data_IF_367775250152
#
_entry.id   IF_367775250152
#
_cell.length_a   1.000
_cell.length_b   1.000
_cell.length_c   1.000
_cell.angle_alpha   90.00
_cell.angle_beta   90.00
_cell.angle_gamma   90.00
#
_symmetry.space_group_name_H-M   'P 1'
#
loop_
_entity.id
_entity.type
_entity.pdbx_description
1 polymer ?
#
# COMPACT_ATOMS: atom_id res chain seq x y z
N UNK A 1 -2.20 -52.57 12.67
CA UNK A 1 -3.04 -51.11 12.13
C UNK A 1 -2.47 -50.05 12.30
N UNK A 2 -1.14 -49.97 11.64
CA UNK A 2 -0.10 -48.78 11.71
C UNK A 2 0.01 -48.44 10.61
N UNK A 3 -0.26 -49.27 9.41
CA UNK A 3 -0.13 -48.66 8.18
C UNK A 3 -1.12 -47.81 7.56
N UNK A 4 -2.40 -47.50 8.28
CA UNK A 4 -2.90 -46.35 7.40
C UNK A 4 -2.84 -44.99 7.76
N UNK A 5 -2.06 -45.04 9.32
CA UNK A 5 -1.80 -43.91 9.99
C UNK A 5 -0.69 -43.13 8.86
N UNK A 6 0.34 -43.97 8.64
CA UNK A 6 1.41 -43.46 8.12
C UNK A 6 1.30 -43.28 6.75
N UNK A 7 0.13 -43.50 6.10
CA UNK A 7 0.00 -43.17 4.42
C UNK A 7 -0.29 -41.78 4.38
N UNK A 8 -1.69 -41.77 5.71
CA UNK A 8 -2.49 -40.46 5.69
C UNK A 8 -1.29 -39.17 6.09
N UNK A 9 -0.38 -39.21 6.93
CA UNK A 9 0.92 -38.41 7.23
C UNK A 9 1.90 -38.39 5.73
N UNK A 10 2.10 -39.22 5.36
CA UNK A 10 2.85 -38.96 4.11
C UNK A 10 1.95 -38.07 3.20
N UNK A 11 0.96 -38.45 2.69
CA UNK A 11 0.13 -37.70 1.75
C UNK A 11 -0.30 -36.15 2.00
N UNK A 12 -0.57 -36.06 3.21
CA UNK A 12 -0.26 -34.74 3.93
C UNK A 12 0.77 -34.01 3.47
N UNK A 13 2.08 -34.63 4.11
CA UNK A 13 3.40 -33.63 4.02
C UNK A 13 3.31 -33.18 2.84
N UNK A 14 2.91 -34.31 1.54
CA UNK A 14 3.62 -34.28 0.34
C UNK A 14 2.24 -33.23 -0.48
N UNK A 15 1.17 -33.34 -0.28
CA UNK A 15 0.37 -32.12 -0.29
C UNK A 15 0.72 -30.58 0.47
N UNK A 16 1.06 -31.00 1.40
CA UNK A 16 1.53 -29.39 2.11
C UNK A 16 2.62 -28.63 1.69
N UNK A 17 3.92 -29.34 0.81
CA UNK A 17 5.32 -28.90 -0.02
C UNK A 17 4.65 -28.44 -1.01
N UNK A 18 3.68 -29.21 -2.09
CA UNK A 18 3.28 -28.88 -3.53
C UNK A 18 2.34 -27.18 -3.22
N UNK A 19 1.54 -27.05 -2.09
CA UNK A 19 0.69 -25.91 -2.14
C UNK A 19 1.67 -24.92 -1.54
N UNK A 20 3.00 -24.92 -0.98
CA UNK A 20 4.23 -23.80 -0.74
C UNK A 20 4.64 -23.61 -1.64
N UNK A 21 4.84 -24.37 -2.62
CA UNK A 21 6.02 -24.47 -3.74
C UNK A 21 4.67 -23.26 -4.92
N UNK A 22 3.64 -23.40 -4.89
CA UNK A 22 2.79 -23.08 -5.04
C UNK A 22 2.63 -21.25 -5.15
N UNK A 23 2.15 -21.30 -4.12
CA UNK A 23 2.58 -20.47 -3.33
C UNK A 23 3.43 -18.99 -3.38
N UNK A 24 4.89 -20.01 -3.48
CA UNK A 24 6.38 -19.09 -4.09
C UNK A 24 6.28 -18.85 -5.62
N UNK A 25 5.51 -19.66 -6.30
CA UNK A 25 5.19 -19.49 -7.73
C UNK A 25 4.83 -18.42 -8.05
N UNK A 26 3.29 -18.07 -7.45
CA UNK A 26 3.18 -17.09 -7.46
C UNK A 26 3.19 -15.44 -6.67
N UNK A 27 4.27 -15.67 -5.60
CA UNK A 27 4.58 -14.42 -5.39
C UNK A 27 5.71 -14.34 -6.19
N UNK A 28 6.38 -15.17 -6.95
CA UNK A 28 7.91 -14.72 -8.00
C UNK A 28 6.89 -14.21 -9.24
N UNK A 29 6.24 -14.47 -9.89
CA UNK A 29 5.29 -13.83 -11.11
C UNK A 29 4.14 -12.88 -10.78
N UNK A 30 3.98 -12.18 -9.32
CA UNK A 30 4.04 -10.86 -9.03
C UNK A 30 5.11 -9.88 -8.96
N UNK A 31 5.98 -10.61 -8.47
CA UNK A 31 6.95 -9.69 -8.10
C UNK A 31 7.75 -8.97 -10.21
N UNK A 32 7.30 -9.92 -10.80
CA UNK A 32 7.91 -9.66 -11.94
C UNK A 32 6.86 -8.52 -12.43
N UNK A 33 5.92 -8.82 -12.35
CA UNK A 33 4.71 -7.61 -13.00
C UNK A 33 4.70 -6.42 -12.40
N UNK A 34 5.38 -6.51 -10.74
CA UNK A 34 5.13 -5.16 -10.29
C UNK A 34 6.74 -4.49 -10.37
N UNK A 35 7.51 -5.12 -10.77
CA UNK A 35 9.17 -4.72 -11.52
C UNK A 35 8.87 -3.58 -12.09
N UNK A 36 8.56 -3.17 -13.14
CA UNK A 36 8.21 -2.43 -14.22
C UNK A 36 7.66 -1.38 -13.42
N UNK A 37 6.44 -1.81 -12.59
CA UNK A 37 5.48 -0.35 -12.31
C UNK A 37 6.25 0.41 -11.23
N UNK A 38 7.41 -0.32 -10.50
CA UNK A 38 8.27 0.57 -9.74
C UNK A 38 9.39 0.82 -10.13
N UNK A 39 10.03 0.70 -11.15
CA UNK A 39 10.84 1.28 -11.57
C UNK A 39 10.57 2.55 -12.62
N UNK A 40 9.27 2.87 -13.15
CA UNK A 40 8.53 4.16 -13.81
C UNK A 40 8.08 4.65 -13.11
N UNK A 41 7.73 4.25 -11.60
CA UNK A 41 7.26 5.12 -10.63
C UNK A 41 8.51 6.09 -10.07
N UNK A 42 9.85 5.31 -9.30
CA UNK A 42 11.24 5.85 -9.25
C UNK A 42 11.46 7.17 -10.36
N UNK A 43 11.15 6.99 -11.47
CA UNK A 43 11.17 7.59 -12.71
C UNK A 43 10.71 9.03 -12.18
N UNK A 44 9.33 8.77 -12.81
CA UNK A 44 8.60 9.32 -11.85
C UNK A 44 8.30 10.68 -10.99
N UNK A 45 8.49 9.79 -10.00
CA UNK A 45 9.04 10.52 -8.60
C UNK A 45 9.69 11.89 -8.74
N UNK A 46 11.15 11.10 -9.10
CA UNK A 46 12.08 11.94 -9.12
C UNK A 46 12.22 13.07 -10.30
N UNK A 47 11.62 12.82 -11.75
CA UNK A 47 10.65 14.49 -12.20
C UNK A 47 10.24 15.30 -11.70
N UNK A 48 9.45 14.75 -10.70
CA UNK A 48 8.41 15.61 -10.10
C UNK A 48 8.90 16.13 -8.64
N UNK A 49 9.66 15.47 -8.15
CA UNK A 49 10.54 15.74 -6.65
C UNK A 49 10.28 17.31 -6.46
N UNK A 50 10.74 18.42 -7.17
CA UNK A 50 11.27 19.55 -6.76
C UNK A 50 9.66 20.46 -6.85
N UNK A 51 8.95 20.06 -7.78
CA UNK A 51 7.34 20.39 -7.49
C UNK A 51 6.70 20.12 -6.59
N UNK A 52 6.24 18.68 -6.54
CA UNK A 52 5.57 17.77 -5.14
C UNK A 52 6.15 18.86 -3.52
N UNK A 53 7.34 18.84 -3.68
CA UNK A 53 8.03 19.65 -2.50
C UNK A 53 6.70 20.95 -1.90
N UNK A 54 6.44 22.08 -3.20
CA UNK A 54 5.22 22.65 -2.68
C UNK A 54 4.19 22.63 -2.26
N UNK A 55 3.94 20.78 -1.92
CA UNK A 55 2.27 20.56 -1.76
C UNK A 55 2.59 20.52 -0.01
N UNK A 56 1.38 21.08 0.25
CA UNK A 56 0.87 20.73 1.86
C UNK A 56 1.18 19.10 2.70
N UNK A 57 1.33 18.01 1.26
CA UNK A 57 1.38 16.91 1.68
C UNK A 57 2.71 15.68 1.31
N UNK A 58 3.66 17.03 0.28
CA UNK A 58 4.95 16.34 0.33
C UNK A 58 5.91 15.34 1.29
N UNK A 59 5.63 15.95 2.68
CA UNK A 59 6.69 15.11 3.51
C UNK A 59 6.01 14.16 3.90
N UNK A 60 4.36 13.73 3.25
CA UNK A 60 3.63 11.94 3.43
C UNK A 60 4.10 11.41 2.33
N UNK A 61 4.02 11.96 0.75
CA UNK A 61 4.67 11.31 -0.12
C UNK A 61 5.97 11.29 -0.09
N UNK A 62 6.98 11.88 0.10
CA UNK A 62 8.10 11.58 0.51
C UNK A 62 8.60 10.57 1.45
N UNK A 63 7.97 10.80 2.54
CA UNK A 63 7.63 9.21 3.09
C UNK A 63 7.56 8.19 3.21
N UNK A 64 6.61 7.72 2.05
CA UNK A 64 5.87 7.14 1.09
C UNK A 64 6.87 6.68 -0.03
N UNK A 65 7.94 7.70 -0.52
CA UNK A 65 8.28 7.19 -1.65
C UNK A 65 10.03 6.39 -0.98
N UNK A 66 10.46 7.54 0.07
CA UNK A 66 11.77 6.63 0.74
C UNK A 66 11.33 5.37 0.89
N UNK A 67 10.41 5.05 2.01
CA UNK A 67 10.06 3.92 2.51
C UNK A 67 9.57 2.64 1.34
N UNK A 68 9.00 2.86 0.27
CA UNK A 68 8.80 2.06 -0.78
C UNK A 68 9.83 2.01 -1.56
N UNK A 69 10.73 3.08 -1.95
CA UNK A 69 11.85 2.13 -2.20
C UNK A 69 12.87 1.70 -2.17
N UNK A 70 13.24 1.65 -0.26
CA UNK A 70 13.96 1.38 0.17
C UNK A 70 13.96 -0.30 0.71
N UNK A 71 12.53 -0.29 1.26
CA UNK A 71 11.66 -1.56 1.65
C UNK A 71 10.99 -2.57 0.80
N UNK A 72 10.63 -1.76 -0.29
CA UNK A 72 10.10 -3.14 -1.01
C UNK A 72 11.12 -3.17 -2.60
N UNK A 73 12.34 -2.35 -2.39
CA UNK A 73 13.64 -3.24 -3.02
C UNK A 73 13.97 -4.46 -2.33
N UNK A 74 14.05 -4.05 -0.78
CA UNK A 74 14.49 -5.36 0.56
C UNK A 74 14.15 -5.91 0.26
N UNK A 75 12.36 -6.22 0.39
CA UNK A 75 11.39 -6.84 0.28
C UNK A 75 11.61 -8.17 -0.92
N UNK A 76 11.47 -7.39 -2.54
CA UNK A 76 12.08 -8.40 -3.30
C UNK A 76 13.52 -8.66 -3.57
N UNK A 77 14.25 -8.47 -3.01
CA UNK A 77 15.74 -9.27 -2.75
C UNK A 77 15.74 -10.21 -2.39
N UNK A 78 14.90 -10.19 -1.06
CA UNK A 78 15.18 -11.21 -0.02
C UNK A 78 14.18 -12.68 -0.31
N UNK A 79 12.96 -12.23 -0.70
CA UNK A 79 12.14 -12.73 -1.32
C UNK A 79 12.70 -13.72 -2.49
N UNK A 80 13.37 -12.87 -3.43
CA UNK A 80 13.56 -13.95 -4.73
C UNK A 80 14.86 -14.67 -4.22
N UNK A 81 15.84 -14.61 -3.48
CA UNK A 81 16.86 -15.00 -2.69
C UNK A 81 16.45 -16.48 -1.94
N UNK A 82 15.31 -15.76 -0.77
CA UNK A 82 14.48 -17.29 -0.39
C UNK A 82 13.97 -18.11 -0.85
N UNK A 83 13.19 -17.56 -2.28
CA UNK A 83 12.71 -18.56 -3.29
C UNK A 83 13.76 -19.23 -3.63
N UNK A 84 14.59 -18.60 -4.30
CA UNK A 84 15.48 -19.65 -5.10
C UNK A 84 16.25 -20.67 -4.05
N UNK A 85 16.58 -20.45 -2.86
CA UNK A 85 16.98 -21.40 -2.07
C UNK A 85 16.11 -22.22 -1.84
N UNK A 86 14.74 -21.95 -1.49
CA UNK A 86 13.69 -23.04 -1.27
C UNK A 86 14.21 -24.13 -2.66
N UNK A 87 14.01 -23.63 -3.66
CA UNK A 87 13.84 -24.74 -4.52
C UNK A 87 15.59 -25.03 -4.62
N UNK A 88 16.74 -24.68 -4.00
CA UNK A 88 17.87 -25.60 -3.62
C UNK A 88 18.12 -26.32 -1.99
N UNK A 89 16.51 -27.11 -1.79
CA UNK A 89 16.36 -28.13 -0.93
C UNK A 89 16.97 -26.89 0.63
N UNK A 90 17.45 -25.69 0.78
CA UNK A 90 17.41 -24.90 2.16
C UNK A 90 16.41 -24.20 2.58
N UNK A 91 15.43 -24.95 3.08
CA UNK A 91 13.89 -24.85 3.22
C UNK A 91 13.97 -23.45 4.60
N UNK A 92 15.02 -24.30 5.54
CA UNK A 92 15.15 -23.34 6.91
C UNK A 92 15.45 -21.88 6.41
N UNK A 93 16.50 -21.91 5.74
CA UNK A 93 17.14 -20.37 5.45
C UNK A 93 16.03 -19.74 4.43
N UNK A 94 15.30 -20.11 3.49
CA UNK A 94 14.31 -19.94 2.60
C UNK A 94 12.93 -18.97 3.56
N UNK A 95 12.74 -19.66 4.63
CA UNK A 95 11.91 -19.32 5.23
C UNK A 95 12.21 -18.28 6.49
N UNK A 96 13.28 -17.92 6.63
CA UNK A 96 14.01 -17.18 7.71
C UNK A 96 14.63 -15.58 7.16
N UNK A 97 14.47 -15.86 5.48
CA UNK A 97 14.97 -14.71 4.72
C UNK A 97 13.56 -14.33 4.42
N UNK A 98 12.60 -14.96 4.20
CA UNK A 98 11.22 -14.55 3.52
C UNK A 98 10.77 -13.98 4.71
N UNK A 99 10.57 -14.37 5.94
CA UNK A 99 10.04 -14.07 7.50
C UNK A 99 10.96 -12.80 8.00
N UNK A 100 11.91 -12.57 7.77
CA UNK A 100 13.37 -10.84 7.58
C UNK A 100 12.33 -9.67 6.85
N UNK A 101 11.47 -10.39 5.88
CA UNK A 101 11.33 -9.61 4.46
C UNK A 101 10.09 -9.18 4.72
N UNK A 102 9.03 -10.26 5.24
CA UNK A 102 7.63 -10.08 6.05
C UNK A 102 7.36 -8.48 6.86
N UNK A 103 8.55 -8.99 8.02
CA UNK A 103 7.82 -8.29 9.04
C UNK A 103 7.94 -6.46 9.30
N UNK A 104 9.18 -5.74 8.77
CA UNK A 104 9.46 -4.65 8.48
C UNK A 104 7.95 -4.08 7.44
N UNK A 105 8.07 -5.22 6.15
CA UNK A 105 6.55 -4.64 5.41
C UNK A 105 5.34 -4.46 5.70
N UNK A 106 5.13 -5.35 6.86
CA UNK A 106 3.82 -5.66 7.81
C UNK A 106 3.49 -4.24 8.53
N UNK A 107 4.91 -3.88 9.53
CA UNK A 107 4.55 -2.34 10.19
C UNK A 107 4.01 -1.49 9.33
N UNK A 108 5.12 -1.26 8.11
CA UNK A 108 4.79 0.19 6.87
C UNK A 108 3.54 -0.14 6.57
N UNK A 109 3.13 -0.74 6.27
CA UNK A 109 1.85 -0.78 5.68
C UNK A 109 0.55 -0.55 6.51
N UNK A 110 0.90 -0.87 8.34
CA UNK A 110 -0.21 -0.25 9.15
C UNK A 110 0.12 1.02 8.90
N UNK A 111 1.04 1.46 8.97
CA UNK A 111 1.38 3.01 9.39
C UNK A 111 0.78 3.90 8.33
N UNK A 112 1.46 2.90 6.59
CA UNK A 112 0.82 4.03 5.69
C UNK A 112 -0.86 3.36 5.70
N UNK A 113 -1.55 2.89 6.41
CA UNK A 113 -3.07 2.95 6.25
C UNK A 113 -3.40 3.70 7.17
N UNK A 114 -2.84 4.11 8.36
CA UNK A 114 -3.02 5.13 9.57
C UNK A 114 -3.04 6.39 8.86
N UNK A 115 -1.93 6.73 8.20
CA UNK A 115 -1.72 7.77 7.37
C UNK A 115 -2.16 8.56 6.35
N UNK A 116 -3.29 7.58 5.92
CA UNK A 116 -4.22 7.66 4.68
C UNK A 116 -5.60 8.22 5.56
N UNK A 117 -5.89 7.62 6.48
CA UNK A 117 -7.18 7.42 7.37
C UNK A 117 -6.68 9.30 8.06
N UNK A 118 -5.50 9.57 8.44
CA UNK A 118 -5.09 10.53 9.00
C UNK A 118 -5.20 11.67 7.74
N UNK A 119 -4.78 11.91 6.79
CA UNK A 119 -4.79 12.84 5.52
C UNK A 119 -6.22 12.95 5.24
N UNK A 120 -7.38 12.10 4.96
CA UNK A 120 -8.46 11.97 4.54
C UNK A 120 -9.35 13.24 5.56
N UNK A 121 -9.34 12.81 6.99
CA UNK A 121 -9.37 13.85 8.09
C UNK A 121 -8.95 15.02 7.93
N UNK A 122 -7.56 15.47 7.76
CA UNK A 122 -7.18 16.66 7.82
C UNK A 122 -7.94 17.54 6.57
N UNK A 123 -7.94 16.10 5.10
CA UNK A 123 -8.60 17.03 3.94
C UNK A 123 -10.29 17.51 4.36
N UNK A 124 -10.50 16.49 4.56
CA UNK A 124 -12.00 17.05 5.14
C UNK A 124 -12.54 18.49 5.58
N UNK A 125 -11.48 18.37 7.14
CA UNK A 125 -11.99 19.66 7.67
C UNK A 125 -10.91 20.93 7.18
N UNK A 126 -9.78 20.53 6.79
CA UNK A 126 -9.42 21.79 5.99
C UNK A 126 -10.32 22.74 4.86
N UNK A 127 -11.02 21.31 4.18
CA UNK A 127 -11.93 21.57 3.01
C UNK A 127 -13.46 22.25 3.42
N UNK A 128 -13.92 21.66 4.50
CA UNK A 128 -15.45 22.44 4.84
C UNK A 128 -15.12 23.43 6.56
N UNK A 129 -14.23 23.48 6.86
CA UNK A 129 -13.75 24.31 7.75
C UNK A 129 -12.60 24.97 7.72
N UNK A 130 -12.13 25.89 6.91
CA UNK A 130 -10.54 26.59 6.54
C UNK A 130 -10.17 26.96 8.03
N UNK A 131 -10.79 27.38 8.65
CA UNK A 131 -10.24 27.66 10.20
C UNK A 131 -9.62 26.56 10.83
N UNK A 132 -9.79 25.20 10.04
CA UNK A 132 -9.09 24.14 11.17
C UNK A 132 -7.15 23.87 10.68
N UNK A 133 -7.37 25.08 8.84
CA UNK A 133 -5.80 24.70 9.25
C UNK A 133 -4.63 24.71 9.69
N UNK A 134 -5.07 25.77 10.71
CA UNK A 134 -3.91 26.08 11.84
C UNK A 134 -3.25 25.09 12.47
N UNK A 135 -4.79 24.44 12.57
CA UNK A 135 -4.23 23.29 13.60
C UNK A 135 -3.53 21.56 12.65
N UNK A 136 -4.62 21.87 11.67
CA UNK A 136 -4.36 20.63 11.07
C UNK A 136 -3.29 20.32 10.01
N UNK A 137 -2.48 21.62 9.62
CA UNK A 137 -0.87 22.01 9.36
C UNK A 137 -0.08 21.18 9.84
N UNK A 138 0.42 19.96 9.96
CA UNK A 138 1.40 19.46 10.10
C UNK A 138 2.78 19.83 10.11
N UNK A 139 3.83 20.22 10.93
CA UNK A 139 4.99 20.48 10.66
C UNK A 139 5.59 19.27 10.40
N UNK A 140 6.97 19.01 9.97
CA UNK A 140 7.73 18.56 9.76
C UNK A 140 8.32 17.85 11.02
N UNK A 141 7.90 18.75 12.39
CA UNK A 141 8.31 18.05 13.52
C UNK A 141 7.06 17.24 13.98
N UNK A 142 6.15 17.67 13.84
CA UNK A 142 4.73 16.75 14.38
C UNK A 142 4.70 15.35 13.43
N UNK A 143 4.66 15.58 12.07
CA UNK A 143 4.82 14.64 11.30
C UNK A 143 6.16 13.52 11.76
N UNK A 144 7.25 13.49 12.07
CA UNK A 144 8.17 12.93 12.50
C UNK A 144 7.63 12.22 13.67
N UNK A 145 7.12 13.23 14.91
CA UNK A 145 6.23 12.47 16.08
C UNK A 145 5.39 11.56 15.48
N UNK A 146 4.05 11.35 14.98
CA UNK A 146 3.07 10.86 14.24
C UNK A 146 4.05 9.52 13.80
N UNK A 147 5.03 9.48 12.83
CA UNK A 147 5.64 8.35 12.69
C UNK A 147 5.80 8.00 13.84
N UNK A 148 6.73 8.35 14.59
CA UNK A 148 7.51 7.50 15.87
C UNK A 148 6.38 6.94 16.57
N UNK A 149 5.54 7.45 16.68
CA UNK A 149 4.48 6.51 17.34
C UNK A 149 3.72 5.33 16.76
N UNK A 150 2.82 6.29 15.15
CA UNK A 150 2.98 5.11 14.77
C UNK A 150 3.30 3.75 14.59
N UNK A 151 4.68 3.89 13.89
CA UNK A 151 5.95 2.52 13.81
C UNK A 151 5.75 1.78 15.42
N UNK A 152 5.84 2.90 16.69
CA UNK A 152 6.10 1.81 18.11
C UNK A 152 4.84 1.53 18.11
N UNK A 153 3.65 1.14 17.60
CA UNK A 153 2.48 1.28 18.02
C UNK A 153 2.23 -0.34 17.27
N UNK A 154 2.63 -0.25 15.67
CA UNK A 154 2.62 -0.92 14.85
C UNK A 154 3.69 -2.71 15.22
N UNK A 155 4.86 -1.70 16.13
CA UNK A 155 5.94 -2.64 16.30
C UNK A 155 5.33 -4.16 17.71
N UNK A 156 4.69 -2.83 18.81
CA UNK A 156 4.56 -3.60 19.78
C UNK A 156 3.20 -4.55 19.55
N UNK A 157 2.33 -4.63 18.44
CA UNK A 157 1.33 -5.32 18.01
C UNK A 157 2.37 -6.71 17.37
N UNK A 158 2.69 -5.96 16.80
CA UNK A 158 3.60 -7.42 16.31
C UNK A 158 4.43 -7.83 17.83
N UNK A 159 5.14 -7.58 18.36
CA UNK A 159 5.95 -8.33 19.59
C UNK A 159 4.78 -9.13 20.53
N UNK A 160 3.81 -8.73 20.54
CA UNK A 160 2.83 -9.05 21.13
C UNK A 160 2.04 -10.59 20.55
N UNK A 161 1.96 -10.08 19.08
CA UNK A 161 1.65 -11.46 17.98
C UNK A 161 2.71 -12.30 18.28
N UNK A 162 4.28 -12.50 18.85
CA UNK A 162 4.98 -13.27 18.63
C UNK A 162 5.22 -13.86 20.35
N UNK A 163 4.69 -13.03 21.11
CA UNK A 163 4.99 -13.50 22.35
C UNK A 163 3.61 -14.50 22.98
N UNK A 164 2.27 -13.98 22.86
CA UNK A 164 1.59 -14.35 23.04
C UNK A 164 1.04 -15.32 22.50
N UNK A 165 0.30 -15.71 23.02
CA UNK A 165 -1.02 -16.86 22.27
C UNK A 165 -2.29 -16.51 22.22
N UNK A 166 -2.32 -15.77 23.09
CA UNK A 166 -3.80 -14.79 23.05
C UNK A 166 -3.37 -13.79 21.99
N UNK A 167 -4.62 -13.82 20.71
CA UNK A 167 -4.86 -13.43 19.62
C UNK A 167 -5.57 -12.37 19.60
N UNK A 168 -6.00 -11.65 20.73
CA UNK A 168 -7.70 -11.34 21.11
C UNK A 168 -7.17 -9.68 20.67
N UNK A 169 -5.88 -9.13 21.55
CA UNK A 169 -5.67 -7.91 21.46
C UNK A 169 -5.07 -7.45 19.99
N UNK A 170 -4.47 -8.33 19.79
CA UNK A 170 -4.48 -8.22 17.60
C UNK A 170 -5.65 -7.52 16.95
N UNK A 171 -6.39 -8.34 17.24
CA UNK A 171 -7.85 -8.42 16.57
C UNK A 171 -8.71 -7.18 16.86
N UNK A 172 -8.44 -6.91 17.89
CA UNK A 172 -9.12 -5.81 18.59
C UNK A 172 -8.54 -4.42 17.66
N UNK A 173 -6.77 -4.59 17.89
CA UNK A 173 -6.53 -3.30 17.52
C UNK A 173 -6.60 -3.35 15.68
N UNK A 174 -6.01 -4.45 15.10
CA UNK A 174 -6.78 -4.74 13.75
C UNK A 174 -8.10 -3.98 12.94
N UNK A 175 -9.18 -4.75 13.88
CA UNK A 175 -10.53 -4.06 13.78
C UNK A 175 -10.62 -2.73 14.11
N UNK A 176 -9.83 -2.28 14.66
CA UNK A 176 -9.60 -0.46 15.03
C UNK A 176 -9.48 0.44 13.91
N UNK A 177 -8.14 0.16 13.83
CA UNK A 177 -7.56 0.65 11.96
C UNK A 177 -8.23 0.34 11.02
N UNK A 178 -9.29 -0.76 10.82
CA UNK A 178 -10.24 -1.15 9.61
C UNK A 178 -11.63 -0.09 10.06
N UNK A 179 -11.64 -0.06 10.74
CA UNK A 179 -12.88 0.80 11.35
C UNK A 179 -12.49 2.18 11.17
N UNK A 180 -11.17 2.68 11.53
CA UNK A 180 -11.10 3.99 11.54
C UNK A 180 -10.62 4.24 9.97
N UNK A 181 -10.05 3.22 9.41
CA UNK A 181 -10.16 3.43 7.80
C UNK A 181 -11.21 3.76 6.97
N UNK A 182 -12.15 2.87 7.51
CA UNK A 182 -13.57 3.35 6.70
C UNK A 182 -14.39 4.64 7.37
N UNK A 183 -14.13 4.68 8.63
CA UNK A 183 -14.99 6.04 9.06
C UNK A 183 -14.10 7.27 8.12
N UNK A 184 -12.64 7.43 8.10
CA UNK A 184 -11.88 8.30 7.02
C UNK A 184 -12.10 8.21 5.58
N UNK A 185 -12.80 7.02 5.14
CA UNK A 185 -13.11 6.99 3.48
C UNK A 185 -14.36 7.59 3.03
N UNK A 186 -15.41 7.39 4.39
CA UNK A 186 -16.94 8.01 4.39
C UNK A 186 -16.89 9.51 4.48
N UNK A 187 -15.85 10.08 4.72
CA UNK A 187 -15.34 11.73 5.08
C UNK A 187 -15.01 12.34 3.28
N UNK A 188 -14.31 11.33 2.51
CA UNK A 188 -14.42 12.10 1.17
C UNK A 188 -15.63 11.96 0.53
N UNK A 189 -16.97 11.31 1.04
CA UNK A 189 -18.29 11.06 0.21
C UNK A 189 -18.81 12.88 0.03
N UNK A 190 -19.06 13.35 1.16
CA UNK A 190 -18.78 14.76 0.79
C UNK A 190 -18.11 15.60 0.27
N UNK A 191 -17.11 15.35 0.22
CA UNK A 191 -15.86 16.24 -0.55
C UNK A 191 -16.05 16.36 -1.66
N UNK A 192 -16.05 14.81 -2.30
CA UNK A 192 -16.60 15.03 -3.85
C UNK A 192 -18.03 15.31 -4.08
N UNK A 193 -19.01 15.40 -3.01
CA UNK A 193 -20.16 16.03 -3.74
C UNK A 193 -20.10 17.44 -3.79
N UNK A 194 -19.27 18.44 -3.05
CA UNK A 194 -18.96 19.58 -2.65
C UNK A 194 -18.18 19.91 -4.03
N UNK A 195 -17.16 19.19 -4.29
CA UNK A 195 -16.64 19.48 -5.79
C UNK A 195 -17.75 19.67 -6.59
N UNK A 196 -18.06 18.51 -6.95
CA UNK A 196 -19.10 18.33 -8.22
C UNK A 196 -20.14 19.72 -8.19
N UNK A 197 -20.35 19.94 -7.45
CA UNK A 197 -21.18 21.30 -7.33
C UNK A 197 -20.30 22.40 -7.57
N UNK A 198 -19.36 22.68 -7.22
CA UNK A 198 -18.62 23.41 -7.89
C UNK A 198 -17.65 23.89 -8.96
N UNK A 199 -17.61 22.34 -9.74
CA UNK A 199 -16.65 21.67 -10.94
C UNK A 199 -17.07 22.51 -12.08
N UNK A 200 -18.35 23.66 -12.21
CA UNK A 200 -18.38 24.54 -12.95
C UNK A 200 -17.65 25.49 -13.66
N UNK A 201 -16.79 25.87 -11.92
CA UNK A 201 -15.47 27.33 -12.19
C UNK A 201 -14.67 26.15 -12.62
N UNK A 202 -13.80 27.51 -13.34
CA UNK A 202 -12.21 26.87 -14.16
C UNK A 202 -11.19 26.39 -12.75
N UNK A 203 -11.66 27.12 -11.83
CA UNK A 203 -10.55 26.84 -10.35
C UNK A 203 -10.74 25.29 -9.76
N UNK A 204 -11.75 24.57 -10.01
CA UNK A 204 -11.91 23.63 -9.72
C UNK A 204 -11.33 22.65 -10.01
N UNK A 205 -11.13 22.60 -11.67
CA UNK A 205 -10.26 21.71 -12.37
C UNK A 205 -8.59 21.35 -12.05
N UNK A 206 -8.17 21.96 -10.92
CA UNK A 206 -7.40 22.26 -10.20
C UNK A 206 -6.74 21.86 -9.00
N UNK A 207 -7.78 20.68 -8.27
CA UNK A 207 -7.25 20.32 -7.29
C UNK A 207 -6.90 19.11 -7.56
N UNK A 208 -5.44 18.42 -7.63
CA UNK A 208 -5.01 17.58 -8.10
C UNK A 208 -4.26 16.40 -6.94
N UNK A 209 -4.23 17.44 -5.64
CA UNK A 209 -3.64 16.31 -4.59
C UNK A 209 -4.74 15.63 -3.88
N UNK A 210 -6.17 15.91 -3.92
CA UNK A 210 -7.19 15.20 -3.09
C UNK A 210 -7.30 13.79 -3.62
N UNK A 211 -7.16 13.80 -5.25
CA UNK A 211 -7.75 12.20 -5.81
C UNK A 211 -6.54 11.54 -5.44
N UNK A 212 -5.52 11.64 -5.02
CA UNK A 212 -4.47 10.78 -4.59
C UNK A 212 -4.66 9.78 -3.66
N UNK A 213 -5.06 10.84 -2.55
CA UNK A 213 -5.41 10.14 -1.26
C UNK A 213 -6.71 9.65 -1.32
N UNK A 214 -7.86 10.12 -2.33
CA UNK A 214 -9.28 9.43 -2.47
C UNK A 214 -8.95 8.06 -2.87
N UNK A 215 -8.36 8.16 -4.04
CA UNK A 215 -8.56 6.74 -4.94
C UNK A 215 -7.81 5.76 -3.91
N UNK A 216 -6.80 6.07 -3.60
CA UNK A 216 -5.68 5.09 -2.36
C UNK A 216 -6.50 4.72 -1.39
N UNK A 217 -7.73 5.57 -0.84
CA UNK A 217 -8.38 4.94 0.51
C UNK A 217 -9.53 4.12 -0.14
N UNK A 218 -10.31 4.85 -1.60
CA UNK A 218 -11.42 3.76 -2.33
C UNK A 218 -10.73 2.29 -2.29
N UNK A 219 -9.86 2.18 -2.76
CA UNK A 219 -9.40 1.41 -2.85
C UNK A 219 -9.30 0.22 -1.54
N UNK A 220 -8.49 0.70 -0.44
CA UNK A 220 -8.53 0.19 0.25
C UNK A 220 -9.69 -0.69 1.01
N UNK A 221 -10.50 0.18 1.34
CA UNK A 221 -11.69 0.14 1.66
C UNK A 221 -12.55 -0.86 0.81
N UNK A 222 -12.43 -1.25 -0.56
CA UNK A 222 -13.05 -1.88 -1.44
C UNK A 222 -12.32 -3.55 -0.98
N UNK A 223 -11.15 -3.45 -1.01
CA UNK A 223 -10.02 -4.69 -0.18
C UNK A 223 -10.69 -5.00 1.02
N UNK A 224 -11.05 -3.93 2.17
CA UNK A 224 -11.97 -4.79 2.96
C UNK A 224 -12.80 -5.61 2.89
N UNK A 225 -14.07 -4.16 2.10
CA UNK A 225 -15.64 -5.36 1.57
C UNK A 225 -14.98 -6.52 1.56
N UNK A 226 -14.38 -7.17 1.08
CA UNK A 226 -14.07 -8.52 0.05
C UNK A 226 -13.51 -9.62 1.29
N UNK A 227 -13.03 -9.22 2.61
CA UNK A 227 -12.40 -9.65 3.34
C UNK A 227 -13.28 -9.96 4.42
N UNK A 228 -14.51 -9.20 5.04
CA UNK A 228 -15.54 -9.18 5.17
C UNK A 228 -16.42 -9.77 4.69
N UNK A 229 -16.82 -10.01 3.78
CA UNK A 229 -17.06 -11.03 2.75
C UNK A 229 -17.01 -12.56 3.32
N UNK A 230 -15.31 -12.19 2.78
CA UNK A 230 -14.88 -13.68 2.97
C UNK A 230 -15.01 -14.38 4.43
N UNK A 231 -15.01 -13.50 5.38
CA UNK A 231 -14.75 -14.27 6.90
C UNK A 231 -16.76 -14.18 7.04
N UNK A 232 -17.61 -13.72 6.69
CA UNK A 232 -18.84 -13.67 6.53
C UNK A 232 -19.39 -15.46 5.82
N UNK A 233 -18.43 -15.74 4.74
CA UNK A 233 -18.66 -16.89 3.82
C UNK A 233 -18.38 -18.01 4.86
N UNK A 234 -17.00 -17.89 5.06
CA UNK A 234 -16.31 -18.87 5.99
C UNK A 234 -16.91 -19.41 7.84
N UNK A 235 -17.76 -18.18 7.94
CA UNK A 235 -18.66 -18.24 8.91
C UNK A 235 -20.04 -19.18 9.00
N UNK A 236 -20.30 -18.99 7.21
CA UNK A 236 -21.83 -19.21 6.88
C UNK A 236 -21.70 -21.28 6.76
N UNK A 237 -20.58 -21.52 6.43
CA UNK A 237 -20.60 -22.46 5.26
C UNK A 237 -19.33 -23.18 6.46
N UNK A 238 -19.05 -23.12 7.61
CA UNK A 238 -18.10 -23.92 8.42
C UNK A 238 -16.94 -24.29 8.04
N UNK A 239 -16.46 -23.60 7.05
CA UNK A 239 -14.78 -23.74 6.09
C UNK A 239 -14.13 -24.19 7.30
N UNK A 240 -13.75 -25.59 7.39
CA UNK A 240 -12.09 -25.38 7.73
C UNK A 240 -11.06 -25.92 7.07
N UNK A 241 -9.97 -24.92 6.99
CA UNK A 241 -8.57 -24.94 6.59
C UNK A 241 -8.21 -26.10 6.13
N UNK A 242 -7.53 -26.33 5.03
CA UNK A 242 -6.43 -27.58 5.31
C UNK A 242 -5.22 -26.67 5.08
N UNK A 243 -3.85 -28.25 5.09
CA UNK A 243 -2.26 -27.38 4.97
C UNK A 243 -2.07 -26.52 6.25
N UNK A 244 -0.79 -25.66 5.79
CA UNK A 244 -0.10 -25.07 6.63
C UNK A 244 -0.67 -24.12 7.51
N UNK A 245 -2.11 -23.95 7.12
CA UNK A 245 -3.20 -22.86 7.96
C UNK A 245 -3.64 -23.76 9.36
N UNK A 246 -3.88 -25.25 8.90
CA UNK A 246 -4.65 -26.43 9.60
C UNK A 246 -3.31 -26.35 11.19
N UNK A 247 -2.25 -26.30 10.98
CA UNK A 247 -1.13 -26.37 12.04
C UNK A 247 -1.61 -25.23 13.20
N UNK A 248 -1.30 -23.78 12.41
CA UNK A 248 -1.27 -22.45 13.26
C UNK A 248 -2.70 -22.44 13.64
N UNK A 249 -3.64 -23.35 13.51
CA UNK A 249 -5.18 -22.81 14.18
C UNK A 249 -5.16 -24.23 15.14
N UNK A 250 -4.48 -24.91 15.47
CA UNK A 250 -4.58 -25.97 16.22
C UNK A 250 -4.94 -25.50 17.97
N UNK A 251 -4.43 -24.18 18.01
CA UNK A 251 -4.48 -23.78 19.22
C UNK A 251 -5.40 -22.50 19.57
N UNK A 252 -6.35 -22.38 18.56
CA UNK A 252 -7.54 -21.47 18.24
C UNK A 252 -8.56 -21.84 18.62
N UNK A 253 -9.46 -21.59 19.15
CA UNK A 253 -10.85 -21.79 19.78
C UNK A 253 -11.43 -22.03 18.62
N UNK A 254 -12.38 -23.03 18.28
CA UNK A 254 -12.93 -23.33 16.60
C UNK A 254 -14.09 -21.60 16.45
N UNK A 255 -14.47 -20.59 17.14
CA UNK A 255 -15.27 -19.74 17.62
C UNK A 255 -14.40 -18.73 16.40
N UNK A 256 -13.29 -19.05 16.88
CA UNK A 256 -12.60 -17.72 16.20
C UNK A 256 -11.62 -18.07 15.02
N UNK A 257 -12.04 -19.30 14.34
CA UNK A 257 -11.12 -19.75 13.16
C UNK A 257 -11.17 -18.68 11.92
N UNK A 258 -12.56 -18.44 11.74
CA UNK A 258 -12.98 -17.82 10.58
C UNK A 258 -12.36 -16.32 10.57
N UNK A 259 -12.30 -15.69 12.03
CA UNK A 259 -11.79 -14.37 12.02
C UNK A 259 -10.21 -14.36 11.97
N UNK A 260 -9.65 -15.34 12.19
CA UNK A 260 -7.93 -15.38 12.37
C UNK A 260 -7.58 -15.73 10.61
N UNK A 261 -8.75 -16.04 9.97
CA UNK A 261 -8.55 -16.79 8.27
C UNK A 261 -8.47 -15.24 8.00
N UNK A 262 -9.74 -14.71 7.95
CA UNK A 262 -9.41 -13.26 7.41
C UNK A 262 -8.72 -12.16 7.80
N UNK A 263 -8.42 -12.25 8.73
CA UNK A 263 -7.39 -11.74 9.38
C UNK A 263 -5.88 -11.58 8.70
N UNK A 264 -5.33 -12.80 8.55
CA UNK A 264 -4.21 -13.04 8.14
C UNK A 264 -4.19 -12.88 6.59
N UNK A 265 -5.24 -13.54 6.48
CA UNK A 265 -5.33 -12.74 4.41
C UNK A 265 -5.62 -12.01 4.24
N UNK A 266 -5.97 -11.16 5.29
CA UNK A 266 -6.17 -9.17 4.94
C UNK A 266 -4.27 -8.89 4.88
N UNK A 267 -4.00 -8.95 6.21
CA UNK A 267 -2.70 -8.41 6.41
C UNK A 267 -1.35 -8.98 5.07
N UNK A 268 -1.42 -10.24 5.01
CA UNK A 268 -0.91 -10.90 3.74
C UNK A 268 -0.72 -9.55 2.65
N UNK A 269 -2.21 -9.56 1.96
CA UNK A 269 -2.69 -8.72 0.65
C UNK A 269 -2.11 -7.45 0.95
N UNK A 270 -2.55 -6.51 2.01
CA UNK A 270 -2.13 -5.39 2.39
C UNK A 270 -0.21 -5.04 2.44
N UNK A 271 0.36 -6.30 2.42
CA UNK A 271 1.89 -6.33 2.60
C UNK A 271 1.95 -6.40 1.08
N UNK A 272 1.21 -7.07 0.25
CA UNK A 272 1.69 -7.44 -1.01
C UNK A 272 1.72 -6.34 -2.30
N UNK A 273 -0.16 -5.75 -1.69
CA UNK A 273 -0.81 -4.54 -2.34
C UNK A 273 -0.53 -2.87 -2.20
N UNK A 274 -0.19 -2.88 -0.97
CA UNK A 274 0.17 -1.38 0.04
C UNK A 274 1.13 -0.88 -1.12
N UNK A 275 2.21 -1.36 -1.46
CA UNK A 275 3.18 -0.23 -1.81
C UNK A 275 2.39 -0.44 -3.09
N UNK A 276 2.07 -1.49 -3.88
CA UNK A 276 2.11 -1.40 -5.09
C UNK A 276 0.77 -0.25 -6.01
N UNK A 277 -0.54 -0.24 -4.34
CA UNK A 277 -1.31 0.99 -4.96
C UNK A 277 -1.16 1.98 -4.64
N UNK A 278 0.32 1.96 -3.66
CA UNK A 278 0.68 3.75 -3.47
C UNK A 278 1.76 4.23 -5.04
N UNK A 279 2.37 3.43 -5.60
CA UNK A 279 3.06 3.19 -6.76
C UNK A 279 1.93 3.90 -7.69
N UNK A 280 0.95 2.96 -8.16
CA UNK A 280 0.36 3.24 -9.31
C UNK A 280 -0.90 4.55 -8.69
N UNK A 281 -1.27 4.91 -7.84
CA UNK A 281 -2.02 5.83 -7.72
C UNK A 281 -1.25 7.42 -7.81
N UNK A 282 0.08 7.03 -7.24
CA UNK A 282 1.14 8.24 -7.75
C UNK A 282 0.85 8.56 -8.75
N UNK A 283 1.33 7.56 -10.04
CA UNK A 283 1.14 7.65 -11.28
C UNK A 283 0.23 8.27 -11.91
N UNK A 284 -1.34 7.71 -11.68
CA UNK A 284 -2.71 7.72 -12.25
C UNK A 284 -3.05 9.18 -11.78
N UNK A 285 -2.92 9.70 -10.52
CA UNK A 285 -3.58 10.59 -10.04
C UNK A 285 -2.77 12.24 -10.55
N UNK A 286 -2.30 12.37 -11.37
CA UNK A 286 -1.84 13.60 -11.81
C UNK A 286 -1.41 13.22 -13.26
N UNK A 287 -2.41 14.22 -14.02
CA UNK A 287 -2.73 13.86 -14.93
C UNK A 287 -1.24 14.65 -15.80
N UNK A 288 -0.05 15.42 -15.45
CA UNK A 288 1.39 15.18 -15.85
C UNK A 288 1.96 14.01 -15.80
N UNK A 289 1.80 13.53 -14.23
CA UNK A 289 2.23 12.37 -13.75
C UNK A 289 2.25 11.18 -15.39
N UNK A 290 0.77 11.12 -15.47
CA UNK A 290 0.39 10.31 -16.54
C UNK A 290 1.01 10.77 -18.19
N UNK A 291 0.90 12.22 -18.44
CA UNK A 291 1.73 12.86 -19.39
C UNK A 291 3.59 12.06 -19.17
N UNK A 292 4.17 11.88 -18.48
CA UNK A 292 5.18 12.01 -17.69
C UNK A 292 5.80 10.00 -18.10
N UNK A 293 4.59 9.40 -17.41
CA UNK A 293 4.59 7.91 -17.56
C UNK A 293 4.08 7.81 -19.30
N UNK A 294 3.25 8.18 -20.23
CA UNK A 294 3.27 7.92 -21.43
C UNK A 294 4.32 8.62 -21.79
N UNK A 295 4.88 9.37 -22.37
CA UNK A 295 7.00 9.70 -22.13
C UNK A 295 7.39 8.85 -22.01
N UNK A 296 7.56 8.89 -20.76
CA UNK A 296 8.55 7.39 -20.25
C UNK A 296 8.35 5.76 -20.65
N UNK A 297 7.34 5.69 -21.36
CA UNK A 297 6.59 4.81 -21.94
C UNK A 297 7.36 4.85 -24.10
N UNK A 298 6.98 6.11 -23.98
CA UNK A 298 7.12 6.11 -25.87
C UNK A 298 9.23 5.62 -26.00
N UNK A 299 9.20 4.92 -27.14
CA UNK A 299 10.38 4.19 -27.31
C UNK A 299 11.30 5.85 -27.99
N UNK A 300 12.27 5.68 -27.75
CA UNK A 300 13.18 6.68 -28.27
C UNK A 300 13.27 6.50 -30.15
N UNK A 301 12.52 5.80 -30.90
CA UNK A 301 12.95 5.79 -32.00
C UNK A 301 11.85 6.57 -32.98
N UNK A 302 10.73 7.36 -32.39
CA UNK A 302 9.68 8.60 -32.39
C UNK A 302 10.10 9.79 -32.27
N UNK A 303 11.26 10.31 -32.00
CA UNK A 303 11.82 11.56 -32.29
C UNK A 303 11.05 12.33 -33.59
N UNK A 304 10.20 12.87 -33.24
CA UNK A 304 9.66 14.32 -34.46
C UNK A 304 10.17 14.93 -33.91
N UNK A 305 11.08 15.90 -35.41
CA UNK A 305 11.09 17.47 -34.69
C UNK A 305 10.09 18.04 -35.30
N UNK A 306 9.06 18.16 -34.28
CA UNK A 306 8.22 18.99 -34.27
C UNK A 306 8.33 20.07 -32.80
N UNK A 307 9.08 21.25 -32.79
CA UNK A 307 8.69 22.56 -32.34
C UNK A 307 7.61 22.48 -31.72
N UNK A 308 7.84 22.67 -30.34
CA UNK A 308 6.88 22.56 -29.15
C UNK A 308 6.18 24.03 -29.26
N UNK A 309 4.88 23.89 -29.68
CA UNK A 309 3.50 25.48 -29.66
C UNK A 309 3.95 25.93 -28.39
N UNK A 310 4.81 25.51 -27.27
CA UNK A 310 3.99 26.06 -25.82
C UNK A 310 5.78 26.53 -25.44
N UNK A 311 6.75 27.47 -26.40
CA UNK A 311 7.68 28.61 -25.86
C UNK A 311 7.20 29.18 -25.40
N UNK A 312 7.77 29.88 -23.57
CA UNK A 312 7.09 31.08 -23.24
C UNK A 312 7.29 32.12 -23.51
N UNK A 313 6.11 32.81 -23.90
CA UNK A 313 6.78 34.21 -24.42
C UNK A 313 7.32 35.33 -23.61
N UNK A 314 8.18 35.23 -23.15
CA UNK A 314 9.63 35.72 -22.57
C UNK A 314 10.97 36.47 -23.47
N UNK A 315 10.78 36.17 -24.45
CA UNK A 315 11.88 36.46 -25.52
C UNK A 315 11.47 37.82 -26.46
N UNK A 316 10.23 38.75 -25.77
CA UNK A 316 10.59 39.60 -26.98
C UNK A 316 10.00 41.13 -26.37
N UNK A 317 9.88 40.70 -24.42
CA UNK A 317 9.74 42.24 -24.24
C UNK A 317 11.85 42.67 -24.07
N UNK A 318 12.76 42.22 -23.98
CA UNK A 318 14.03 42.58 -24.27
C UNK A 318 14.76 43.20 -25.93
N UNK A 319 13.67 43.18 -26.77
CA UNK A 319 14.02 44.06 -27.60
C UNK A 319 13.77 45.74 -28.41
N UNK A 320 12.90 46.33 -27.42
CA UNK A 320 12.00 47.36 -27.66
C UNK A 320 12.92 48.82 -26.84
N UNK A 321 13.96 48.35 -25.49
CA UNK A 321 14.42 49.30 -25.11
C UNK A 321 16.03 50.08 -25.11
N UNK A 322 16.19 49.72 -26.35
CA UNK A 322 17.48 50.35 -27.07
C UNK A 322 17.72 51.16 -28.32
N UNK A 323 16.24 51.72 -28.34
CA UNK A 323 16.34 52.84 -29.25
C UNK A 323 15.71 54.36 -28.38
N UNK A 324 16.38 55.27 -27.73
CA UNK A 324 16.33 56.61 -27.58
C UNK A 324 17.17 57.38 -26.72
#
# INVERSE_FOLDING_TARGET
MNFSENGNSLLHIQNNGNTLKDILLILFIYSIIVSPIFVIYLKVYKLNKTRDEETAIFQIIDHFHVINKYLTTAFWCLTSLGILLYFYEHENIAVVLIMISVIPCSCVTEVNQFLLGLLAIQRFFIYFYPSTEKYLNFSKRTMKWILIIAYSISVLELVHVFKNEDYSISYVYNGSIQVFLTASALLYIPIVISISKVANLASAKINKPQIFVALQLVIVVAKQMVFLTMFLVCEFFDVTPDGFMAEAIKSVDPKFIPMLLAFFNSKAVDILLMPTITQITYLLCNRRNLITLWRSLKPNCCKSNAVDPNVPLNYMENMETTQQ
#
